data_IF_051907897501
#
_entry.id   IF_051907897501
#
_cell.length_a   1.000
_cell.length_b   1.000
_cell.length_c   1.000
_cell.angle_alpha   90.00
_cell.angle_beta   90.00
_cell.angle_gamma   90.00
#
_symmetry.space_group_name_H-M   'P 1'
#
loop_
_entity.id
_entity.type
_entity.pdbx_description
1 polymer ?
#
# COMPACT_ATOMS: atom_id res chain seq x y z
N UNK A 1 -1.51 -17.40 -12.68
CA UNK A 1 -2.54 -16.50 -13.39
C UNK A 1 -3.97 -16.53 -13.89
N UNK A 2 -3.73 -17.17 -14.65
CA UNK A 2 -5.43 -17.77 -15.35
C UNK A 2 -6.58 -18.39 -13.70
N UNK A 3 -6.55 -18.67 -12.84
CA UNK A 3 -6.97 -19.21 -12.04
C UNK A 3 -7.90 -17.74 -11.08
N UNK A 4 -7.36 -16.38 -11.12
CA UNK A 4 -7.98 -14.96 -11.05
C UNK A 4 -8.80 -14.70 -11.49
N UNK A 5 -9.18 -14.44 -12.35
CA UNK A 5 -10.39 -14.32 -13.20
C UNK A 5 -11.59 -15.53 -12.84
N UNK A 6 -11.32 -16.68 -12.35
CA UNK A 6 -12.40 -17.66 -12.21
C UNK A 6 -12.78 -17.25 -10.40
N UNK A 7 -11.89 -16.86 -9.86
CA UNK A 7 -11.77 -16.28 -8.62
C UNK A 7 -13.58 -15.21 -8.77
N UNK A 8 -12.97 -14.49 -9.65
CA UNK A 8 -13.85 -12.92 -9.56
C UNK A 8 -15.13 -13.20 -10.15
N UNK A 9 -15.68 -14.65 -10.77
CA UNK A 9 -16.65 -14.74 -11.28
C UNK A 9 -17.45 -15.32 -10.20
N UNK A 10 -17.26 -15.67 -9.13
CA UNK A 10 -17.85 -16.61 -7.82
C UNK A 10 -17.92 -15.11 -6.69
N UNK A 11 -17.11 -13.92 -6.81
CA UNK A 11 -17.36 -12.91 -5.88
C UNK A 11 -18.62 -12.36 -5.79
N UNK A 12 -19.10 -12.32 -5.12
CA UNK A 12 -20.63 -11.36 -4.57
C UNK A 12 -20.57 -10.13 -5.43
N UNK A 13 -21.71 -9.40 -6.00
CA UNK A 13 -21.46 -8.79 -6.75
C UNK A 13 -21.19 -6.80 -6.00
N UNK A 14 -21.38 -7.06 -4.94
CA UNK A 14 -21.24 -5.55 -4.06
C UNK A 14 -19.88 -5.83 -4.05
N UNK A 15 -19.01 -7.14 -3.90
CA UNK A 15 -17.78 -6.85 -3.85
C UNK A 15 -16.66 -6.82 -4.94
N UNK A 16 -17.43 -6.57 -6.37
CA UNK A 16 -16.76 -6.49 -7.44
C UNK A 16 -16.08 -4.85 -7.86
N UNK A 17 -15.19 -5.07 -8.66
CA UNK A 17 -14.64 -4.05 -8.79
C UNK A 17 -15.79 -3.14 -9.65
N UNK A 18 -15.18 -1.50 -9.30
CA UNK A 18 -16.04 -0.46 -9.78
C UNK A 18 -15.43 -0.90 -11.66
N UNK A 19 -16.19 0.21 -12.53
CA UNK A 19 -15.85 0.17 -13.92
C UNK A 19 -14.45 0.48 -14.30
N UNK A 20 -14.12 1.28 -13.45
CA UNK A 20 -12.61 1.94 -13.82
C UNK A 20 -11.76 0.77 -12.95
N UNK A 21 -11.82 0.10 -12.07
CA UNK A 21 -10.90 -0.99 -11.52
C UNK A 21 -10.74 -2.04 -12.05
N UNK A 22 -12.30 -2.48 -13.20
CA UNK A 22 -12.21 -3.46 -13.76
C UNK A 22 -11.18 -3.61 -15.18
N UNK A 23 -11.25 -2.37 -15.38
CA UNK A 23 -9.86 -2.03 -16.63
C UNK A 23 -8.56 -1.83 -16.01
N UNK A 24 -8.59 -0.98 -14.96
CA UNK A 24 -7.14 -0.71 -14.42
C UNK A 24 -6.65 -2.21 -14.18
N UNK A 25 -7.25 -3.48 -13.52
CA UNK A 25 -7.06 -5.09 -12.77
C UNK A 25 -6.46 -5.54 -14.36
N UNK A 26 -7.35 -5.58 -15.61
CA UNK A 26 -6.86 -6.59 -16.82
C UNK A 26 -5.46 -5.81 -17.17
N UNK A 27 -5.35 -4.42 -16.96
CA UNK A 27 -4.20 -3.83 -18.08
C UNK A 27 -2.93 -4.13 -16.38
N UNK A 28 -3.20 -3.69 -15.38
CA UNK A 28 -2.12 -4.52 -14.35
C UNK A 28 -1.69 -5.96 -14.26
N UNK A 29 -2.99 -6.79 -14.54
CA UNK A 29 -2.49 -8.30 -14.15
C UNK A 29 -1.78 -8.42 -15.37
N UNK A 30 -1.61 -7.89 -17.29
CA UNK A 30 -1.26 -7.83 -17.97
C UNK A 30 0.31 -7.80 -17.89
N UNK A 31 0.62 -6.39 -17.40
CA UNK A 31 1.63 -5.45 -17.32
C UNK A 31 2.87 -6.48 -15.66
N UNK A 32 2.01 -7.62 -15.22
CA UNK A 32 2.57 -8.18 -13.90
C UNK A 32 2.99 -9.30 -14.80
N UNK A 33 1.98 -10.00 -15.64
CA UNK A 33 2.61 -11.25 -16.53
C UNK A 33 3.59 -10.90 -17.26
N UNK A 34 4.16 -9.84 -17.98
CA UNK A 34 4.82 -9.75 -18.88
C UNK A 34 6.00 -9.25 -17.83
N UNK A 35 6.35 -8.37 -17.01
CA UNK A 35 7.38 -7.74 -16.33
C UNK A 35 7.75 -8.41 -15.00
N UNK A 36 6.69 -9.68 -15.03
CA UNK A 36 6.68 -9.77 -13.60
C UNK A 36 6.91 -9.10 -11.83
N UNK A 37 6.80 -9.35 -11.10
CA UNK A 37 7.03 -8.77 -9.77
C UNK A 37 8.10 -7.91 -9.53
N UNK A 38 9.27 -8.06 -10.36
CA UNK A 38 10.12 -7.14 -10.05
C UNK A 38 10.58 -6.43 -10.99
N UNK A 39 9.83 -5.77 -11.19
CA UNK A 39 9.46 -4.47 -12.55
C UNK A 39 8.37 -4.00 -12.54
N UNK A 40 7.37 -4.52 -11.52
CA UNK A 40 5.94 -4.13 -11.50
C UNK A 40 5.67 -2.67 -10.90
N UNK A 41 6.75 -2.41 -9.98
CA UNK A 41 6.89 -0.37 -9.66
C UNK A 41 7.69 0.32 -10.77
N UNK A 42 8.16 -0.72 -11.63
CA UNK A 42 8.92 0.36 -13.22
C UNK A 42 8.13 0.56 -13.91
N UNK A 43 6.12 0.08 -13.91
CA UNK A 43 5.84 0.25 -14.79
C UNK A 43 4.89 1.07 -14.95
N UNK A 44 4.68 2.17 -16.00
CA UNK A 44 4.25 3.45 -15.83
C UNK A 44 2.08 3.16 -15.88
N UNK A 45 1.87 1.86 -16.46
CA UNK A 45 0.72 1.55 -15.67
C UNK A 45 0.32 1.13 -14.49
N UNK A 46 1.02 0.35 -14.11
CA UNK A 46 0.98 0.00 -12.40
C UNK A 46 0.88 0.95 -11.88
N UNK A 47 2.01 2.37 -12.02
CA UNK A 47 1.93 3.39 -10.80
C UNK A 47 0.50 4.52 -11.02
N UNK A 48 0.14 4.27 -12.30
CA UNK A 48 -0.74 5.00 -12.65
C UNK A 48 -2.29 4.52 -11.67
N UNK A 49 -2.24 3.22 -11.67
CA UNK A 49 -3.48 3.00 -10.66
C UNK A 49 -3.06 2.72 -9.55
N UNK A 50 -2.35 1.97 -9.16
CA UNK A 50 -2.33 1.46 -7.63
C UNK A 50 -1.05 2.06 -6.26
N UNK A 51 -0.36 2.78 -6.97
CA UNK A 51 1.24 3.17 -6.43
C UNK A 51 0.53 5.16 -6.29
N UNK A 52 0.50 5.45 -5.65
CA UNK A 52 0.50 7.22 -6.06
C UNK A 52 1.77 7.46 -5.00
N UNK A 53 1.90 8.67 -6.16
CA UNK A 53 2.76 9.03 -6.23
C UNK A 53 3.36 10.75 -6.09
N UNK A 54 4.35 11.02 -5.71
CA UNK A 54 4.52 12.35 -5.50
C UNK A 54 4.99 13.22 -6.82
N UNK A 55 4.89 14.77 -7.36
CA UNK A 55 4.95 14.80 -8.71
C UNK A 55 4.32 14.13 -9.45
N UNK A 56 4.97 13.94 -10.96
CA UNK A 56 5.03 13.23 -12.49
C UNK A 56 6.14 12.56 -13.11
N UNK A 57 6.31 11.23 -11.70
CA UNK A 57 7.45 10.42 -13.03
C UNK A 57 7.42 9.93 -14.30
N UNK A 58 6.13 9.98 -14.85
CA UNK A 58 6.33 10.11 -16.29
C UNK A 58 5.59 11.20 -17.65
N UNK A 59 5.59 12.23 -16.73
CA UNK A 59 5.16 13.43 -17.30
C UNK A 59 6.08 13.64 -18.63
N UNK A 60 5.33 14.29 -19.51
CA UNK A 60 6.18 14.61 -21.01
C UNK A 60 6.90 15.82 -20.43
N UNK A 61 6.23 16.79 -19.72
CA UNK A 61 7.04 18.27 -19.15
C UNK A 61 7.96 17.72 -18.21
N UNK A 62 8.93 16.76 -18.19
CA UNK A 62 9.78 16.64 -17.14
C UNK A 62 10.87 18.14 -16.94
N UNK A 63 10.82 18.28 -16.12
CA UNK A 63 12.51 19.46 -15.13
C UNK A 63 12.92 19.32 -16.77
N UNK A 64 14.15 18.50 -17.21
CA UNK A 64 14.56 18.92 -18.27
C UNK A 64 13.95 19.30 -19.75
N UNK A 65 12.55 19.03 -19.97
CA UNK A 65 11.93 19.43 -21.07
C UNK A 65 11.67 21.44 -20.75
N UNK A 66 11.37 21.34 -19.58
CA UNK A 66 11.13 22.40 -19.25
C UNK A 66 12.40 23.53 -19.41
N UNK A 67 13.88 22.71 -18.45
CA UNK A 67 14.68 23.63 -18.65
C UNK A 67 15.37 23.89 -20.28
N UNK A 68 15.28 23.10 -20.80
CA UNK A 68 15.73 22.84 -22.71
C UNK A 68 14.38 24.44 -23.20
N UNK A 69 12.98 24.25 -22.80
CA UNK A 69 12.67 25.34 -23.33
C UNK A 69 13.04 26.49 -23.15
N UNK A 70 13.00 26.86 -21.98
CA UNK A 70 13.98 27.70 -21.26
C UNK A 70 15.51 28.32 -22.22
N UNK A 71 15.99 27.36 -22.41
CA UNK A 71 17.32 27.70 -22.88
C UNK A 71 17.18 28.14 -24.95
N UNK A 72 15.63 27.48 -25.22
CA UNK A 72 15.71 27.70 -26.33
C UNK A 72 15.08 29.49 -26.59
N UNK A 73 14.43 29.61 -25.83
CA UNK A 73 13.93 31.14 -25.64
C UNK A 73 14.81 31.99 -24.89
N UNK A 74 16.41 31.78 -25.22
CA UNK A 74 17.74 32.78 -25.07
C UNK A 74 17.24 33.30 -23.30
N UNK A 75 16.78 32.73 -22.03
CA UNK A 75 16.46 32.58 -20.71
C UNK A 75 17.34 31.37 -19.94
N UNK A 76 18.36 31.32 -20.22
CA UNK A 76 18.80 29.91 -19.62
C UNK A 76 19.05 30.08 -18.15
N UNK A 77 18.55 28.65 -17.44
CA UNK A 77 18.10 28.92 -16.45
C UNK A 77 19.30 28.20 -15.54
N UNK A 78 20.30 28.94 -14.10
CA UNK A 78 21.14 28.05 -13.48
C UNK A 78 20.75 27.18 -12.74
N UNK A 79 22.05 26.70 -11.88
CA UNK A 79 21.89 25.50 -11.45
C UNK A 79 20.66 25.04 -10.24
N UNK A 80 20.56 26.62 -9.86
CA UNK A 80 19.76 26.45 -8.90
C UNK A 80 18.26 26.60 -9.21
N UNK A 81 17.92 27.41 -10.07
CA UNK A 81 16.51 27.33 -10.82
C UNK A 81 16.13 26.00 -11.40
N UNK A 82 17.38 25.37 -12.31
CA UNK A 82 16.97 24.02 -12.32
C UNK A 82 16.72 22.77 -12.00
N UNK A 83 17.60 23.23 -10.82
CA UNK A 83 16.96 22.04 -9.41
C UNK A 83 15.71 22.46 -8.57
N UNK A 84 15.49 23.55 -8.64
CA UNK A 84 13.85 23.90 -8.03
C UNK A 84 12.70 23.50 -9.23
N UNK A 85 13.20 24.02 -10.15
CA UNK A 85 12.09 22.77 -10.92
C UNK A 85 11.69 21.66 -11.00
N UNK A 86 13.04 20.74 -11.24
CA UNK A 86 13.09 19.63 -11.03
C UNK A 86 12.48 19.12 -9.98
N UNK A 87 12.60 19.55 -8.69
CA UNK A 87 12.71 19.27 -7.55
C UNK A 87 10.78 19.69 -7.14
N UNK A 88 10.18 20.31 -7.52
CA UNK A 88 8.91 20.42 -7.97
C UNK A 88 8.05 19.39 -9.01
N UNK A 89 8.82 19.38 -9.97
CA UNK A 89 8.08 18.28 -10.88
C UNK A 89 8.13 17.19 -10.59
N UNK A 90 9.22 16.13 -9.87
CA UNK A 90 9.78 15.14 -9.15
C UNK A 90 8.77 15.10 -7.59
N UNK A 91 8.32 15.85 -7.23
CA UNK A 91 7.42 15.72 -5.98
C UNK A 91 8.45 16.03 -4.80
N UNK A 92 9.87 16.02 -5.01
CA UNK A 92 10.62 15.83 -3.84
C UNK A 92 10.10 16.33 -2.78
N UNK A 93 10.01 18.24 -2.72
CA UNK A 93 9.60 18.85 -1.96
C UNK A 93 8.11 18.45 -1.00
N UNK A 94 7.22 18.13 -2.02
CA UNK A 94 5.95 17.38 -1.09
C UNK A 94 6.60 15.83 -0.18
N UNK A 95 7.56 14.85 -1.10
CA UNK A 95 7.91 13.92 -0.28
C UNK A 95 8.59 14.23 0.95
N UNK A 96 9.67 15.38 0.73
CA UNK A 96 10.11 16.06 2.01
C UNK A 96 9.27 16.41 3.16
N UNK A 97 8.48 17.05 2.74
CA UNK A 97 7.69 17.67 3.45
C UNK A 97 6.78 16.70 4.57
N UNK A 98 6.01 15.44 3.48
CA UNK A 98 5.78 14.59 4.38
C UNK A 98 6.31 13.59 5.31
N UNK A 99 8.17 13.53 4.87
CA UNK A 99 9.12 12.56 5.95
C UNK A 99 9.09 13.38 7.14
N UNK A 100 9.25 14.78 7.01
CA UNK A 100 9.40 15.91 8.15
C UNK A 100 8.27 15.73 9.08
N UNK A 101 7.11 15.61 8.25
CA UNK A 101 5.67 15.91 9.02
C UNK A 101 6.02 13.68 9.90
N UNK A 102 6.46 12.71 9.56
CA UNK A 102 6.14 11.37 9.90
C UNK A 102 7.35 11.59 11.22
N UNK A 103 8.37 12.19 10.74
CA UNK A 103 9.78 12.28 11.86
C UNK A 103 9.23 13.07 12.92
N UNK A 104 8.51 14.45 12.53
CA UNK A 104 7.51 15.02 13.79
C UNK A 104 6.75 14.54 14.58
N UNK A 105 5.69 14.16 14.14
CA UNK A 105 4.74 12.55 14.70
C UNK A 105 5.40 11.60 15.57
N UNK A 106 6.28 10.92 15.19
CA UNK A 106 7.64 9.87 15.88
C UNK A 106 8.38 10.77 17.15
N UNK A 107 8.38 11.75 17.37
CA UNK A 107 9.51 12.89 18.25
C UNK A 107 9.14 11.81 19.33
N UNK A 108 10.49 11.46 19.11
CA UNK A 108 11.07 10.42 20.35
C UNK A 108 10.96 9.54 21.40
N UNK A 109 9.55 8.90 20.91
CA UNK A 109 8.75 7.53 20.96
C UNK A 109 8.91 6.46 20.24
N UNK A 110 9.52 6.34 19.40
CA UNK A 110 10.02 5.52 18.23
C UNK A 110 9.40 4.21 18.61
N UNK A 111 7.80 3.82 19.42
CA UNK A 111 7.41 2.89 19.89
C UNK A 111 7.62 1.24 18.92
N UNK A 112 7.36 1.07 17.86
CA UNK A 112 7.28 0.34 17.01
C UNK A 112 8.11 0.55 16.22
N UNK A 113 9.17 1.08 16.26
CA UNK A 113 10.77 1.02 15.39
C UNK A 113 10.68 1.86 14.10
N UNK A 114 9.55 2.78 13.49
CA UNK A 114 9.37 3.13 12.12
C UNK A 114 10.31 4.18 11.73
N UNK A 115 10.72 5.16 12.41
CA UNK A 115 12.37 5.53 12.53
C UNK A 115 13.26 4.66 11.14
N UNK A 116 13.14 3.65 11.80
CA UNK A 116 14.38 2.28 11.32
C UNK A 116 13.83 2.00 9.75
N UNK A 117 12.39 2.29 9.44
CA UNK A 117 11.93 1.90 8.46
C UNK A 117 13.17 2.48 6.87
N UNK A 118 12.95 1.31 6.06
CA UNK A 118 13.34 1.83 4.66
C UNK A 118 12.15 0.84 3.73
N UNK A 119 12.33 1.50 2.67
CA UNK A 119 10.79 0.60 2.10
C UNK A 119 11.90 -0.59 0.97
N UNK A 120 11.46 -1.59 0.68
CA UNK A 120 11.97 -2.62 -0.15
C UNK A 120 12.36 -2.09 -1.85
N UNK A 121 13.39 -2.22 -2.11
CA UNK A 121 13.36 -1.89 -3.90
C UNK A 121 13.31 -2.95 -4.72
N UNK A 122 12.15 -3.90 -3.96
CA UNK A 122 11.61 -4.85 -5.02
C UNK A 122 10.30 -4.34 -5.72
N UNK A 123 10.26 -4.34 -7.16
CA UNK A 123 9.33 -3.67 -8.27
C UNK A 123 10.41 -2.82 -8.92
N UNK A 124 11.42 -2.92 -8.44
CA UNK A 124 12.16 -1.67 -9.21
C UNK A 124 11.52 -0.28 -8.65
N UNK A 125 11.04 -0.29 -8.00
CA UNK A 125 10.55 1.43 -7.25
C UNK A 125 11.25 2.86 -8.43
N UNK A 126 10.23 3.13 -9.59
CA UNK A 126 10.62 4.33 -9.59
C UNK A 126 10.15 5.78 -9.14
N UNK A 127 9.28 5.59 -8.06
CA UNK A 127 8.78 6.75 -7.42
C UNK A 127 9.12 6.74 -5.97
N UNK A 128 10.26 6.17 -5.75
CA UNK A 128 11.16 5.90 -4.44
C UNK A 128 12.15 7.83 -4.35
N UNK A 129 11.55 8.23 -2.80
CA UNK A 129 12.83 9.28 -2.43
C UNK A 129 13.71 8.93 -1.52
N UNK A 130 14.85 9.43 -1.63
CA UNK A 130 15.80 9.10 -0.34
C UNK A 130 15.38 10.17 0.94
N UNK A 131 15.96 10.13 2.09
CA UNK A 131 16.22 10.67 2.95
C UNK A 131 17.08 9.77 4.53
N UNK A 132 18.02 10.22 4.65
CA UNK A 132 18.79 9.96 5.49
C UNK A 132 18.96 8.39 4.89
N UNK A 133 19.66 8.37 3.92
CA UNK A 133 19.72 6.86 3.41
C UNK A 133 18.83 5.55 3.74
N UNK A 134 17.52 6.07 3.72
CA UNK A 134 16.38 5.23 3.92
C UNK A 134 15.51 5.31 2.48
N UNK A 135 14.60 4.76 2.20
CA UNK A 135 13.80 5.03 1.00
C UNK A 135 12.51 5.04 1.17
N UNK A 136 11.35 5.68 0.85
CA UNK A 136 10.19 5.71 0.71
C UNK A 136 9.43 6.67 -0.64
N UNK A 137 8.23 5.64 -0.32
CA UNK A 137 6.97 6.11 -1.61
C UNK A 137 6.37 7.12 -1.21
N UNK A 138 5.49 7.61 -1.54
CA UNK A 138 4.22 8.15 -1.16
C UNK A 138 3.10 7.28 -0.23
N UNK A 139 2.72 6.01 -0.64
CA UNK A 139 1.95 4.90 0.27
C UNK A 139 2.77 4.52 1.62
N UNK A 140 4.20 4.51 1.61
CA UNK A 140 5.00 4.06 2.99
C UNK A 140 5.27 5.93 4.05
N UNK A 141 5.20 6.43 3.42
CA UNK A 141 4.98 8.36 3.91
C UNK A 141 3.89 8.16 4.67
N UNK A 142 2.57 7.35 4.08
CA UNK A 142 1.07 8.04 4.55
C UNK A 142 1.05 6.76 5.25
N UNK A 143 1.41 5.64 5.24
CA UNK A 143 1.17 5.03 6.77
C UNK A 143 1.86 4.96 7.87
N UNK A 144 3.55 5.29 7.39
CA UNK A 144 3.95 6.12 8.54
C UNK A 144 3.56 6.77 9.73
N UNK A 145 2.87 7.96 8.65
CA UNK A 145 2.44 9.11 9.29
C UNK A 145 1.43 8.92 10.08
N UNK A 146 0.21 8.17 9.51
CA UNK A 146 -1.33 7.40 10.30
C UNK A 146 -0.41 6.40 11.54
N UNK A 147 0.52 5.45 11.29
CA UNK A 147 0.85 5.18 12.37
C UNK A 147 1.52 5.35 13.97
N UNK A 148 2.45 6.75 13.21
CA UNK A 148 2.97 7.52 14.24
C UNK A 148 1.99 8.39 14.94
N UNK A 149 0.78 8.80 14.27
CA UNK A 149 0.11 9.32 14.84
C UNK A 149 -1.02 8.64 16.25
N UNK A 150 -1.07 7.53 15.60
CA UNK A 150 -1.78 6.70 16.03
C UNK A 150 -1.04 5.93 17.23
N UNK A 151 0.13 5.91 17.23
CA UNK A 151 0.81 5.67 18.48
C UNK A 151 1.66 7.29 19.91
N UNK A 152 1.29 8.29 18.92
CA UNK A 152 1.39 9.34 20.10
C UNK A 152 -0.33 9.83 20.78
N UNK A 153 -1.14 9.26 20.08
CA UNK A 153 -2.37 9.54 20.73
C UNK A 153 -2.66 8.09 21.78
N UNK A 154 -2.17 7.02 21.38
CA UNK A 154 -2.69 5.62 21.97
C UNK A 154 -0.96 4.88 22.06
N UNK A 155 0.36 5.38 23.37
CA UNK A 155 1.01 4.98 23.32
C UNK A 155 1.45 3.39 23.87
N UNK A 156 0.40 3.26 24.32
CA UNK A 156 0.17 1.97 24.89
C UNK A 156 -0.13 0.82 24.11
N UNK A 157 -0.85 1.54 22.65
CA UNK A 157 -1.40 0.45 22.32
C UNK A 157 -1.03 -0.71 21.19
N UNK A 158 -0.85 -2.03 21.04
CA UNK A 158 -0.49 -3.03 20.50
C UNK A 158 -1.42 -3.66 19.99
N UNK A 159 -1.72 -3.49 18.98
CA UNK A 159 -2.99 -4.38 17.95
C UNK A 159 -2.32 -5.86 17.84
N UNK A 160 -2.69 -6.84 18.24
CA UNK A 160 -2.29 -8.10 17.86
C UNK A 160 -3.17 -8.65 16.53
N UNK A 161 -4.58 -8.05 16.48
CA UNK A 161 -5.69 -8.55 15.13
C UNK A 161 -5.51 -7.36 13.83
N UNK A 162 -4.97 -7.12 13.32
CA UNK A 162 -4.73 -5.87 12.12
C UNK A 162 -5.65 -6.03 10.78
N UNK A 163 -6.55 -5.75 10.87
CA UNK A 163 -7.71 -5.61 9.47
C UNK A 163 -7.31 -4.61 8.46
N UNK A 164 -6.20 -5.09 7.46
CA UNK A 164 -6.38 -3.91 6.40
C UNK A 164 -7.21 -4.50 5.01
N UNK A 165 -8.28 -2.98 4.44
CA UNK A 165 -9.12 -3.19 3.34
C UNK A 165 -8.84 -2.09 2.09
N UNK A 166 -8.15 -2.88 1.27
CA UNK A 166 -7.15 -2.20 -0.16
C UNK A 166 -6.09 -2.08 0.00
N UNK A 167 -5.23 -2.28 0.88
CA UNK A 167 -4.02 -2.55 1.27
C UNK A 167 -2.93 -2.67 -0.45
N UNK A 168 -3.53 -2.78 -1.52
CA UNK A 168 -2.81 -2.38 -2.79
C UNK A 168 -1.93 -3.20 -2.77
N UNK A 169 -0.59 -3.01 -3.09
CA UNK A 169 0.63 -3.93 -3.29
C UNK A 169 1.34 -4.28 -1.71
N UNK A 170 0.37 -3.93 -0.67
CA UNK A 170 1.11 -4.65 0.45
C UNK A 170 2.08 -3.88 1.55
N UNK A 171 1.85 -2.45 1.38
CA UNK A 171 3.38 -1.16 2.00
C UNK A 171 2.88 -1.50 3.44
N UNK A 172 1.63 -1.44 4.08
CA UNK A 172 1.39 -1.67 5.28
C UNK A 172 2.20 -2.79 5.92
N UNK A 173 1.80 -4.04 5.54
CA UNK A 173 2.57 -5.59 5.91
C UNK A 173 3.68 -5.76 5.56
N UNK A 174 4.45 -4.92 4.89
CA UNK A 174 5.80 -4.23 4.60
C UNK A 174 6.66 -3.52 6.42
N UNK A 175 5.97 -2.46 6.30
CA UNK A 175 5.88 -1.55 7.80
C UNK A 175 5.64 -2.48 8.52
N UNK A 176 4.73 -3.15 8.53
CA UNK A 176 4.44 -3.86 10.05
C UNK A 176 5.59 -4.92 10.21
N UNK A 177 5.86 -6.06 9.24
CA UNK A 177 7.14 -6.59 9.25
C UNK A 177 8.31 -6.43 9.88
N UNK A 178 8.65 -5.16 9.26
CA UNK A 178 10.03 -4.48 9.57
C UNK A 178 10.07 -3.68 11.06
N UNK A 179 8.52 -3.41 11.89
CA UNK A 179 8.43 -2.91 12.91
C UNK A 179 8.94 -3.36 14.23
N UNK A 180 9.08 -2.89 15.57
CA UNK A 180 9.13 -3.45 16.84
C UNK A 180 7.89 -4.55 17.02
N UNK A 181 6.18 -4.16 16.59
CA UNK A 181 5.44 -4.86 16.86
C UNK A 181 5.40 -6.27 16.95
N UNK A 182 4.99 -7.37 18.11
CA UNK A 182 5.51 -8.70 18.20
C UNK A 182 4.33 -9.34 18.39
N UNK A 183 3.72 -10.24 18.02
CA UNK A 183 2.61 -11.21 18.24
C UNK A 183 1.52 -10.66 18.23
N UNK A 184 1.10 -10.29 16.67
CA UNK A 184 0.22 -9.92 15.59
C UNK A 184 0.31 -10.69 14.59
N UNK A 185 -1.40 -10.56 14.12
CA UNK A 185 -1.53 -11.05 13.08
C UNK A 185 -2.14 -9.93 12.18
N UNK A 186 -1.93 -9.73 11.06
CA UNK A 186 -2.27 -8.82 9.69
C UNK A 186 -3.25 -9.73 8.70
N UNK A 187 -4.25 -9.06 8.53
CA UNK A 187 -5.23 -9.35 7.36
C UNK A 187 -5.75 -8.70 6.16
N UNK A 188 -5.05 -8.67 4.66
CA UNK A 188 -4.70 -7.47 4.19
C UNK A 188 -6.24 -8.20 2.98
N UNK A 189 -7.05 -7.47 3.21
CA UNK A 189 -8.10 -7.43 2.12
C UNK A 189 -8.85 -7.17 0.50
N UNK A 190 -8.31 -7.32 -0.58
CA UNK A 190 -8.54 -6.66 -1.61
C UNK A 190 -8.96 -7.59 -2.69
N UNK A 191 -9.05 -6.67 -4.00
CA UNK A 191 -9.23 -7.24 -4.99
C UNK A 191 -8.68 -8.53 -5.37
N UNK A 192 -8.74 -9.58 -6.04
CA UNK A 192 -7.96 -11.06 -5.90
C UNK A 192 -6.55 -10.74 -6.34
N UNK A 193 -6.61 -9.97 -7.71
CA UNK A 193 -5.26 -9.68 -8.57
C UNK A 193 -4.54 -8.76 -8.00
N UNK A 194 -4.59 -7.37 -6.64
CA UNK A 194 -4.30 -6.99 -5.96
C UNK A 194 -3.56 -8.13 -5.04
N UNK A 195 -4.61 -8.94 -4.35
CA UNK A 195 -4.54 -10.07 -3.36
C UNK A 195 -3.39 -10.57 -3.49
N UNK A 196 -2.87 -11.08 -4.71
CA UNK A 196 -1.90 -12.07 -5.82
C UNK A 196 -0.74 -11.03 -5.58
N UNK A 197 -0.46 -9.73 -6.29
CA UNK A 197 0.25 -8.71 -5.96
C UNK A 197 1.25 -8.59 -5.08
N UNK A 198 0.15 -8.55 -3.80
CA UNK A 198 0.76 -8.33 -2.10
C UNK A 198 1.53 -9.34 -1.95
N UNK A 199 0.53 -10.22 -2.06
CA UNK A 199 1.18 -11.67 -1.22
C UNK A 199 3.02 -12.01 -2.37
N UNK A 200 2.91 -12.07 -3.46
CA UNK A 200 4.15 -12.06 -4.66
C UNK A 200 5.28 -11.31 -3.65
N UNK A 201 4.86 -9.92 -3.58
CA UNK A 201 5.61 -8.45 -3.47
C UNK A 201 6.17 -9.16 -1.66
N UNK A 202 5.26 -9.05 -0.66
CA UNK A 202 5.49 -9.61 0.52
C UNK A 202 6.53 -10.60 0.41
N UNK A 203 6.03 -11.67 -0.30
CA UNK A 203 7.31 -13.57 -0.18
C UNK A 203 8.73 -12.62 -0.62
N UNK A 204 8.60 -11.78 -1.57
CA UNK A 204 10.39 -11.65 -2.02
C UNK A 204 10.42 -10.40 -1.46
N UNK A 205 10.06 -9.36 -0.26
CA UNK A 205 10.93 -8.79 0.44
C UNK A 205 11.47 -9.46 1.92
N UNK A 206 10.88 -10.48 2.15
CA UNK A 206 11.02 -11.41 3.20
C UNK A 206 11.48 -12.57 2.78
N UNK A 207 12.38 -13.42 1.58
CA UNK A 207 12.26 -14.14 1.50
C UNK A 207 11.59 -15.66 1.78
N UNK A 208 10.16 -15.55 1.56
CA UNK A 208 9.43 -16.36 2.17
C UNK A 208 8.93 -17.20 1.16
N UNK A 209 8.90 -18.54 1.29
CA UNK A 209 8.74 -19.44 0.47
C UNK A 209 6.99 -19.00 -0.12
N UNK A 210 6.91 -18.92 -1.33
CA UNK A 210 5.68 -18.46 -2.80
C UNK A 210 4.68 -19.76 -2.06
N UNK A 211 5.23 -20.97 -1.97
CA UNK A 211 4.85 -22.15 -1.67
C UNK A 211 3.76 -22.43 0.16
N UNK A 212 4.26 -21.64 0.47
CA UNK A 212 3.62 -21.57 1.90
C UNK A 212 2.23 -21.40 2.17
N UNK A 213 1.12 -21.79 2.71
CA UNK A 213 -0.28 -21.61 2.53
C UNK A 213 -0.08 -20.51 3.72
N UNK A 214 -1.80 -19.30 3.07
CA UNK A 214 -1.45 -18.13 3.67
C UNK A 214 -2.02 -18.14 5.03
N UNK A 215 -2.88 -19.92 5.00
CA UNK A 215 -3.84 -20.19 6.22
C UNK A 215 -3.65 -21.36 6.95
N UNK A 216 -3.77 -21.29 8.31
CA UNK A 216 -3.31 -22.75 9.12
C UNK A 216 -4.14 -23.73 7.86
N UNK A 217 -5.56 -23.56 7.82
CA UNK A 217 -5.81 -24.66 7.54
C UNK A 217 -7.02 -24.04 5.92
N UNK A 218 -7.84 -24.41 4.95
CA UNK A 218 -8.53 -24.37 4.27
C UNK A 218 -9.98 -23.33 4.43
N UNK A 219 -10.00 -21.87 4.19
CA UNK A 219 -10.89 -21.51 4.30
C UNK A 219 -11.77 -21.21 3.31
N UNK A 220 -12.53 -22.13 3.39
CA UNK A 220 -14.01 -22.82 2.88
C UNK A 220 -15.34 -22.11 3.83
N UNK A 221 -15.22 -21.83 4.85
CA UNK A 221 -16.10 -21.13 6.11
C UNK A 221 -16.11 -20.32 6.53
N UNK A 222 -16.55 -19.72 8.08
CA UNK A 222 -16.12 -18.75 9.07
C UNK A 222 -15.02 -18.90 9.25
N UNK A 223 -14.16 -18.52 9.38
CA UNK A 223 -12.69 -18.45 9.90
C UNK A 223 -12.45 -17.12 11.18
N UNK A 224 -10.83 -17.16 11.54
CA UNK A 224 -11.00 -15.95 12.65
C UNK A 224 -9.41 -16.28 12.64
N UNK A 225 -8.99 -15.05 13.10
CA UNK A 225 -7.31 -14.53 13.17
C UNK A 225 -6.77 -15.84 13.52
N UNK A 226 -6.86 -16.55 14.57
CA UNK A 226 -6.01 -17.55 15.37
C UNK A 226 -6.01 -18.74 13.97
N UNK A 227 -6.63 -18.60 12.61
CA UNK A 227 -6.97 -19.48 11.58
C UNK A 227 -6.13 -19.38 10.77
N UNK A 228 -5.61 -18.01 10.90
CA UNK A 228 -4.36 -17.27 9.80
C UNK A 228 -3.05 -16.97 10.35
N UNK A 229 -2.14 -16.97 9.48
CA UNK A 229 -0.74 -16.97 9.86
C UNK A 229 -0.21 -15.35 9.92
N UNK A 230 0.80 -14.75 10.92
CA UNK A 230 0.74 -13.64 10.88
C UNK A 230 0.63 -12.55 9.64
N UNK A 231 1.11 -12.94 8.71
CA UNK A 231 0.80 -11.90 7.40
C UNK A 231 -0.10 -12.93 6.24
N UNK A 232 -1.45 -12.46 6.17
CA UNK A 232 -2.68 -13.39 5.16
C UNK A 232 -2.61 -12.13 3.90
N UNK A 233 -3.14 -12.69 3.20
CA UNK A 233 -3.80 -11.74 2.48
C UNK A 233 -4.98 -12.74 1.61
N UNK A 234 -6.36 -12.00 1.19
CA UNK A 234 -7.41 -12.60 0.82
C UNK A 234 -8.12 -11.72 -0.14
N UNK A 235 -8.73 -12.13 -0.70
CA UNK A 235 -10.11 -11.49 -1.26
C UNK A 235 -11.20 -10.83 -0.77
N UNK A 236 -11.52 -9.52 -1.19
CA UNK A 236 -12.33 -8.69 0.20
C UNK A 236 -13.18 -9.39 0.66
N UNK A 237 -14.36 -9.79 -0.37
CA UNK A 237 -15.28 -11.14 0.01
C UNK A 237 -15.01 -11.86 1.55
N UNK A 238 -13.91 -12.05 1.83
CA UNK A 238 -13.47 -12.75 2.89
C UNK A 238 -14.13 -11.92 4.25
N UNK A 239 -14.20 -11.10 4.36
CA UNK A 239 -14.27 -10.27 4.90
C UNK A 239 -16.16 -11.12 5.54
N UNK A 240 -16.86 -11.20 4.94
CA UNK A 240 -18.32 -11.56 5.62
C UNK A 240 -18.04 -13.15 6.43
N UNK A 241 -16.96 -14.02 5.87
CA UNK A 241 -16.40 -15.00 6.94
C UNK A 241 -15.66 -15.08 7.89
N UNK A 242 -14.96 -13.68 7.88
CA UNK A 242 -14.30 -13.44 9.13
C UNK A 242 -15.02 -12.64 10.71
N UNK A 243 -14.67 -13.59 11.66
CA UNK A 243 -15.51 -13.64 13.01
C UNK A 243 -14.21 -13.45 13.60
N UNK A 244 -15.16 -12.65 15.12
CA UNK A 244 -14.20 -12.62 15.99
C UNK A 244 -13.91 -11.38 16.46
N UNK A 245 -12.76 -11.06 16.93
CA UNK A 245 -12.53 -9.43 17.64
C UNK A 245 -11.56 -9.06 16.39
N UNK A 246 -11.44 -7.78 16.40
CA UNK A 246 -10.15 -6.75 15.16
C UNK A 246 -10.05 -5.86 16.28
N UNK A 247 -8.61 -5.52 16.82
CA UNK A 247 -7.64 -4.66 17.95
C UNK A 247 -7.71 -3.16 16.83
N UNK A 248 -7.49 -3.14 15.29
CA UNK A 248 -7.07 -2.13 14.36
C UNK A 248 -7.67 -2.39 13.12
N UNK A 249 -8.29 -1.62 12.70
CA UNK A 249 -8.89 -1.49 11.21
C UNK A 249 -8.35 -0.64 10.77
N UNK A 250 -7.34 -0.39 9.18
CA UNK A 250 -6.46 0.00 8.94
C UNK A 250 -7.55 0.45 7.22
N UNK A 251 -7.67 1.63 6.88
CA UNK A 251 -7.94 1.80 5.41
C UNK A 251 -7.66 3.69 4.74
N UNK A 252 -6.12 3.55 4.25
CA UNK A 252 -5.80 4.84 3.70
C UNK A 252 -5.98 4.81 2.01
N UNK A 253 -7.10 5.86 1.58
CA UNK A 253 -7.23 6.12 0.57
C UNK A 253 -8.36 4.94 -0.31
N UNK A 254 -8.64 3.80 -0.08
CA UNK A 254 -9.49 2.94 -1.04
C UNK A 254 -10.86 3.29 -1.04
N UNK A 255 -11.26 3.19 0.21
CA UNK A 255 -12.70 3.95 0.27
C UNK A 255 -13.14 5.04 -0.11
N UNK A 256 -12.00 6.29 -0.95
CA UNK A 256 -12.66 7.55 -1.87
C UNK A 256 -12.53 7.29 -3.11
N UNK A 257 -12.20 5.74 -3.28
CA UNK A 257 -12.30 5.16 -4.89
C UNK A 257 -13.46 4.75 -4.91
N UNK A 258 -14.17 3.83 -3.79
CA UNK A 258 -15.48 2.83 -3.70
C UNK A 258 -16.88 3.60 -3.99
N UNK A 259 -17.81 3.32 -4.48
CA UNK A 259 -18.81 3.91 -4.18
C UNK A 259 -19.80 3.50 -3.17
N UNK A 260 -20.44 4.86 -2.08
CA UNK A 260 -20.98 5.19 -1.55
C UNK A 260 -21.01 3.38 -0.70
N UNK A 261 -22.15 2.98 -1.39
CA UNK A 261 -22.67 1.76 -1.12
C UNK A 261 -22.18 0.32 -0.63
N UNK A 262 -20.86 0.42 -1.65
CA UNK A 262 -20.11 -0.62 -0.84
C UNK A 262 -19.12 -0.17 0.51
N UNK A 263 -18.53 1.11 0.13
CA UNK A 263 -18.22 1.02 1.58
C UNK A 263 -19.19 1.02 2.81
N UNK A 264 -20.36 1.23 2.50
CA UNK A 264 -21.58 1.12 3.68
C UNK A 264 -21.42 -0.58 3.79
N UNK A 265 -21.71 -1.55 3.05
CA UNK A 265 -21.30 -3.10 3.16
C UNK A 265 -19.92 -2.99 4.05
N UNK A 266 -19.01 -2.95 3.76
CA UNK A 266 -17.49 -3.08 4.35
C UNK A 266 -17.69 -2.51 6.06
N UNK A 267 -18.46 -1.24 6.05
CA UNK A 267 -19.08 -0.62 7.60
C UNK A 267 -20.08 -1.18 8.04
N UNK A 268 -21.02 -1.97 7.33
CA UNK A 268 -21.43 -2.57 7.98
C UNK A 268 -20.97 -4.06 9.00
N UNK A 269 -19.93 -5.07 7.67
CA UNK A 269 -19.59 -6.08 8.30
C UNK A 269 -18.60 -5.96 9.16
N UNK A 270 -18.02 -4.26 9.66
CA UNK A 270 -16.77 -4.11 10.36
C UNK A 270 -17.68 -3.95 11.85
N UNK A 271 -18.95 -3.42 11.66
CA UNK A 271 -19.85 -3.51 13.02
C UNK A 271 -20.28 -4.76 13.81
N UNK A 272 -20.11 -6.15 12.77
CA UNK A 272 -19.78 -7.17 13.79
C UNK A 272 -19.11 -7.81 14.39
N UNK A 273 -18.11 -7.14 14.31
CA UNK A 273 -16.62 -7.21 14.75
C UNK A 273 -16.96 -6.56 16.15
N UNK A 274 -16.04 -7.54 17.23
CA UNK A 274 -16.38 -6.75 18.88
C UNK A 274 -14.57 -6.27 18.86
N UNK A 275 -14.55 -4.41 18.33
CA UNK A 275 -13.66 -3.78 18.70
C UNK A 275 -13.02 -3.44 19.61
N UNK A 276 -11.83 -3.88 19.88
CA UNK A 276 -11.65 -4.11 21.20
C UNK A 276 -11.28 -2.46 21.57
N UNK A 277 -11.90 -1.94 21.90
CA UNK A 277 -12.40 -0.33 21.95
C UNK A 277 -11.24 0.67 21.37
N UNK A 278 -11.85 1.17 20.56
CA UNK A 278 -11.15 2.66 21.14
C UNK A 278 -12.05 3.80 20.16
#
# INVERSE_FOLDING_TARGET
FVKYFGEQELCPEIYQPSLFWREALIKIEQSVKLNGIHGFRANKTNLKFFVPTYGCPFNRLSAKSISETFDTFGTPLNQKQKRFIENKFNGYDHALSDYRAFKIANDGRDQLGLLNFSESKIGNPIEHFSFENKWFSRSSLNYLLGLSFLCSIAPDFRPRKILEIGGGFGTLAEILAKSNLKEFQYLGLDLPVMTNIAKNYFSSCFDVPKSKPITKKKLTEAFTFDDLLQFSFLPNWKIEDLRGSIDLFVNFISFQEMEPHIVSNYIFCLKNFTLSCW
#
